data_IF_009050032788
#
_entry.id   IF_009050032788
#
_cell.length_a   1.000
_cell.length_b   1.000
_cell.length_c   1.000
_cell.angle_alpha   90.00
_cell.angle_beta   90.00
_cell.angle_gamma   90.00
#
_symmetry.space_group_name_H-M   'P 1'
#
loop_
_entity.id
_entity.type
_entity.pdbx_description
1 polymer ?
#
# COMPACT_ATOMS: atom_id res chain seq x y z
N UNK A 1 32.72 8.94 24.01
CA UNK A 1 33.10 7.92 24.04
C UNK A 1 35.06 8.33 23.99
N UNK A 2 36.04 7.85 25.33
CA UNK A 2 37.05 7.65 25.07
C UNK A 2 37.68 6.93 24.55
N UNK A 3 38.63 7.21 22.97
CA UNK A 3 39.39 5.94 22.04
C UNK A 3 40.51 5.84 23.03
N UNK A 4 40.60 4.42 23.84
CA UNK A 4 41.67 4.17 24.01
C UNK A 4 41.87 2.57 23.40
N UNK A 5 43.49 2.66 23.14
CA UNK A 5 44.24 1.44 22.25
C UNK A 5 43.19 0.44 22.48
N UNK A 6 42.54 -0.60 21.63
CA UNK A 6 41.21 -1.79 21.87
C UNK A 6 40.18 -1.30 21.98
N UNK A 7 39.47 -0.18 21.88
CA UNK A 7 37.86 0.43 21.89
C UNK A 7 37.46 0.21 20.43
N UNK A 8 36.38 -0.42 19.95
CA UNK A 8 35.72 -0.43 19.41
C UNK A 8 35.04 0.63 18.69
N UNK A 9 35.09 1.53 17.59
CA UNK A 9 34.85 2.62 17.14
C UNK A 9 34.05 2.56 16.09
N UNK A 10 32.44 2.72 16.07
CA UNK A 10 31.67 2.39 15.36
C UNK A 10 31.56 3.72 14.13
N UNK A 11 31.48 2.81 12.85
CA UNK A 11 31.53 3.89 11.98
C UNK A 11 30.19 5.25 12.09
N UNK A 12 30.57 6.28 11.57
CA UNK A 12 30.27 7.57 11.58
C UNK A 12 30.29 8.09 13.46
N UNK A 13 31.27 7.67 13.59
CA UNK A 13 31.73 8.48 14.65
C UNK A 13 32.60 9.94 14.49
N UNK A 14 32.09 10.63 15.05
CA UNK A 14 33.18 12.23 14.60
C UNK A 14 34.21 12.56 15.53
N UNK A 15 35.57 12.62 15.11
CA UNK A 15 36.77 13.08 16.09
C UNK A 15 36.92 14.61 16.51
N UNK A 16 36.23 14.73 17.78
CA UNK A 16 36.37 16.12 18.37
C UNK A 16 37.85 16.56 18.60
N UNK A 17 38.78 15.59 19.14
CA UNK A 17 40.35 15.93 19.69
C UNK A 17 41.00 14.93 19.46
N UNK A 18 42.34 15.05 18.66
CA UNK A 18 43.42 14.25 18.79
C UNK A 18 43.78 13.67 17.04
N UNK A 19 44.73 12.93 17.00
CA UNK A 19 45.33 12.24 15.90
C UNK A 19 45.32 10.80 16.58
N UNK A 20 43.95 9.99 16.32
CA UNK A 20 43.80 8.57 16.28
C UNK A 20 44.19 7.53 15.23
N UNK A 21 45.10 6.73 14.54
CA UNK A 21 45.39 5.57 13.96
C UNK A 21 44.71 4.61 14.16
N UNK A 22 43.68 3.72 13.60
CA UNK A 22 42.36 2.88 13.50
C UNK A 22 42.92 1.69 12.94
N UNK A 23 42.77 0.39 12.67
CA UNK A 23 43.06 -0.68 12.21
C UNK A 23 41.03 -1.06 11.49
N UNK A 24 40.88 -0.96 10.24
CA UNK A 24 39.72 -0.89 9.98
C UNK A 24 39.28 -2.62 9.93
N UNK A 25 38.39 -3.13 11.03
CA UNK A 25 38.18 -4.21 11.14
C UNK A 25 36.98 -4.80 9.82
N UNK A 26 36.33 -4.03 9.38
CA UNK A 26 35.04 -4.30 8.95
C UNK A 26 34.80 -3.38 7.78
N UNK A 27 34.22 -4.62 6.42
CA UNK A 27 34.32 -3.11 5.35
C UNK A 27 32.77 -2.52 5.34
N UNK A 28 32.51 -1.61 4.37
CA UNK A 28 31.44 -0.51 4.35
C UNK A 28 30.11 -1.14 4.48
N UNK A 29 30.28 -2.01 3.55
CA UNK A 29 28.93 -3.12 3.33
C UNK A 29 28.48 -3.98 4.44
N UNK A 30 29.42 -3.55 6.04
CA UNK A 30 28.60 -4.12 7.32
C UNK A 30 29.00 -2.93 7.98
N UNK A 31 28.83 -2.34 7.64
CA UNK A 31 28.73 -0.62 8.27
C UNK A 31 27.36 -0.50 8.77
N UNK A 32 27.51 0.49 9.89
CA UNK A 32 25.95 0.49 10.81
C UNK A 32 24.60 1.73 10.05
N UNK A 33 25.93 1.99 8.83
CA UNK A 33 25.00 3.72 7.81
C UNK A 33 24.38 2.82 6.68
N UNK A 34 24.74 1.45 6.31
CA UNK A 34 24.21 0.46 5.02
C UNK A 34 23.35 0.10 6.06
N UNK A 35 23.04 -0.59 7.06
CA UNK A 35 22.10 -1.23 7.75
C UNK A 35 20.92 -0.25 7.62
N UNK A 36 21.64 0.92 8.78
CA UNK A 36 20.03 2.03 8.65
C UNK A 36 19.60 2.12 6.96
N UNK A 37 20.41 2.19 6.47
CA UNK A 37 19.74 2.61 4.89
C UNK A 37 18.76 1.21 4.47
N UNK A 38 19.52 0.11 4.59
CA UNK A 38 18.24 -1.08 4.03
C UNK A 38 17.22 -1.31 5.29
N UNK A 39 17.06 -0.86 6.11
CA UNK A 39 16.27 -0.71 7.41
C UNK A 39 15.27 0.16 6.83
N UNK A 40 15.40 1.65 6.18
CA UNK A 40 14.90 2.63 6.20
C UNK A 40 14.15 2.27 4.51
N UNK A 41 14.75 1.45 3.46
CA UNK A 41 14.40 1.69 2.39
C UNK A 41 13.72 0.62 2.36
N UNK A 42 13.30 -0.82 3.16
CA UNK A 42 12.90 -2.09 3.17
C UNK A 42 11.81 -1.85 4.23
N UNK A 43 11.58 -0.17 4.98
CA UNK A 43 10.54 -0.28 5.62
C UNK A 43 9.50 0.99 4.37
N UNK A 44 10.56 1.35 3.67
CA UNK A 44 9.33 2.04 2.89
C UNK A 44 8.80 1.40 1.32
N UNK A 45 9.79 -0.15 0.90
CA UNK A 45 9.05 -0.86 0.43
C UNK A 45 8.44 -1.58 0.70
N UNK A 46 8.15 -1.83 2.03
CA UNK A 46 6.84 -2.70 2.73
C UNK A 46 5.61 -2.45 2.31
N UNK A 47 5.20 -2.32 1.00
CA UNK A 47 3.71 -1.87 0.66
C UNK A 47 2.79 -2.28 1.58
N UNK A 48 1.80 -0.73 2.06
CA UNK A 48 1.21 -0.74 2.89
C UNK A 48 0.21 -2.19 2.87
N UNK A 49 -0.17 -2.57 3.95
CA UNK A 49 -1.10 -3.52 3.97
C UNK A 49 -2.59 -3.66 3.46
N UNK A 50 -2.58 -2.65 3.05
CA UNK A 50 -4.27 -1.18 3.06
C UNK A 50 -3.79 -1.75 1.46
N UNK A 51 -3.06 -1.47 0.45
CA UNK A 51 -3.22 -1.43 -0.72
C UNK A 51 -3.89 -3.10 -1.29
N UNK A 52 -3.24 -4.25 -0.21
CA UNK A 52 -4.13 -5.28 -0.77
C UNK A 52 -5.54 -5.09 -0.92
N UNK A 53 -6.18 -5.03 0.34
CA UNK A 53 -7.66 -4.86 0.77
C UNK A 53 -8.21 -4.47 -0.24
N UNK A 54 -7.71 -2.83 -0.58
CA UNK A 54 -8.97 -2.16 -1.63
C UNK A 54 -9.30 -3.23 -3.07
N UNK A 55 -7.57 -3.70 -3.47
CA UNK A 55 -7.79 -4.01 -4.76
C UNK A 55 -8.77 -6.03 -5.03
N UNK A 56 -8.62 -6.66 -3.08
CA UNK A 56 -9.24 -7.71 -3.42
C UNK A 56 -10.92 -7.47 -3.02
N UNK A 57 -11.23 -6.47 -2.58
CA UNK A 57 -12.85 -5.78 -2.49
C UNK A 57 -13.26 -5.54 -3.86
N UNK A 58 -12.06 -4.84 -4.39
CA UNK A 58 -12.61 -4.33 -5.95
C UNK A 58 -12.97 -5.11 -6.47
N UNK A 59 -11.93 -6.40 -6.73
CA UNK A 59 -12.19 -7.67 -7.45
C UNK A 59 -13.27 -8.21 -7.44
N UNK A 60 -14.07 -8.63 -5.90
CA UNK A 60 -14.90 -9.45 -6.03
C UNK A 60 -16.23 -8.37 -6.07
N UNK A 61 -16.34 -7.05 -5.33
CA UNK A 61 -17.27 -5.96 -5.47
C UNK A 61 -17.83 -5.91 -7.22
N UNK A 62 -17.13 -5.30 -8.04
CA UNK A 62 -17.26 -4.97 -9.55
C UNK A 62 -18.00 -6.75 -10.12
N UNK A 63 -17.13 -7.57 -10.27
CA UNK A 63 -18.32 -8.86 -11.36
C UNK A 63 -19.69 -9.09 -10.40
N UNK A 64 -19.46 -9.12 -9.20
CA UNK A 64 -20.60 -9.15 -7.89
C UNK A 64 -21.85 -8.39 -8.93
N UNK A 65 -21.73 -7.02 -8.34
CA UNK A 65 -22.93 -6.00 -8.85
C UNK A 65 -22.57 -5.87 -10.95
N UNK A 66 -21.85 -5.84 -11.37
CA UNK A 66 -22.00 -6.29 -12.76
C UNK A 66 -23.39 -7.10 -13.29
N UNK A 67 -22.79 -8.65 -12.50
CA UNK A 67 -23.87 -9.53 -12.82
C UNK A 67 -25.05 -9.55 -12.47
N UNK A 68 -25.70 -9.11 -11.34
CA UNK A 68 -26.65 -8.98 -10.52
C UNK A 68 -27.41 -7.53 -11.51
N UNK A 69 -26.63 -6.37 -12.16
CA UNK A 69 -27.19 -5.43 -13.20
C UNK A 69 -28.08 -6.37 -14.54
N UNK A 70 -26.80 -6.98 -14.93
CA UNK A 70 -27.54 -8.03 -15.93
C UNK A 70 -28.64 -8.62 -15.44
N UNK A 71 -28.73 -9.45 -14.33
CA UNK A 71 -29.68 -10.39 -13.71
C UNK A 71 -31.15 -9.65 -13.93
N UNK A 72 -30.86 -8.30 -13.09
CA UNK A 72 -32.12 -7.32 -13.37
C UNK A 72 -32.67 -7.20 -14.46
N UNK A 73 -31.45 -6.76 -15.51
CA UNK A 73 -32.46 -6.39 -17.10
C UNK A 73 -32.85 -7.29 -17.73
N UNK A 74 -32.42 -8.20 -17.54
CA UNK A 74 -32.82 -10.09 -18.05
C UNK A 74 -34.12 -10.80 -17.73
N UNK A 75 -33.97 -11.44 -16.23
CA UNK A 75 -35.18 -11.96 -15.72
C UNK A 75 -36.67 -11.40 -16.16
N UNK A 76 -36.80 -9.92 -15.65
CA UNK A 76 -37.71 -9.17 -15.79
C UNK A 76 -38.25 -9.08 -17.01
N UNK A 77 -37.34 -8.69 -18.37
CA UNK A 77 -37.09 -8.07 -19.37
C UNK A 77 -37.73 -9.23 -20.04
N UNK A 78 -37.75 -10.62 -19.83
CA UNK A 78 -38.22 -11.58 -21.06
C UNK A 78 -39.57 -12.13 -20.49
N UNK A 79 -40.13 -11.55 -18.92
CA UNK A 79 -41.14 -11.15 -18.63
C UNK A 79 -42.34 -10.71 -18.99
N UNK A 80 -42.09 -9.62 -18.79
CA UNK A 80 -42.78 -8.08 -19.13
C UNK A 80 -42.69 -7.49 -20.42
N UNK A 81 -41.93 -8.16 -21.39
CA UNK A 81 -41.73 -7.31 -22.87
C UNK A 81 -40.94 -6.03 -22.69
N UNK A 82 -41.00 -5.32 -22.26
CA UNK A 82 -40.56 -3.88 -22.14
C UNK A 82 -38.89 -4.49 -22.03
N UNK A 83 -38.05 -4.44 -22.86
CA UNK A 83 -36.99 -4.08 -22.82
C UNK A 83 -36.26 -2.69 -22.36
N UNK A 84 -37.17 -1.74 -22.80
CA UNK A 84 -36.42 -0.42 -22.58
C UNK A 84 -36.54 0.04 -21.02
N UNK A 85 -37.71 -0.23 -20.27
CA UNK A 85 -37.99 0.02 -19.04
C UNK A 85 -37.03 -1.01 -17.76
N UNK A 86 -36.65 -2.35 -17.89
CA UNK A 86 -36.05 -2.75 -17.14
C UNK A 86 -33.99 -2.56 -17.56
N UNK A 87 -33.76 -2.26 -19.15
CA UNK A 87 -32.61 -1.94 -19.41
C UNK A 87 -32.56 -0.50 -18.80
N UNK A 88 -33.22 0.80 -18.47
CA UNK A 88 -33.27 1.73 -17.92
C UNK A 88 -32.92 1.38 -16.14
N UNK A 89 -33.93 0.71 -15.72
CA UNK A 89 -33.35 0.10 -14.28
C UNK A 89 -32.61 -0.57 -14.40
N UNK A 90 -31.72 -0.94 -14.79
CA UNK A 90 -30.53 -1.94 -14.26
C UNK A 90 -29.35 -1.15 -14.80
N UNK A 91 -29.53 -0.07 -15.82
CA UNK A 91 -28.27 0.99 -15.70
C UNK A 91 -28.27 2.09 -14.31
N UNK A 92 -29.75 2.06 -13.94
CA UNK A 92 -30.08 3.17 -12.73
C UNK A 92 -29.40 2.38 -11.57
N UNK A 93 -29.55 1.07 -11.48
CA UNK A 93 -28.65 0.34 -9.78
C UNK A 93 -27.13 0.40 -10.54
N UNK A 94 -26.67 -0.27 -11.65
CA UNK A 94 -25.31 0.48 -11.72
C UNK A 94 -24.81 1.22 -11.32
N UNK A 95 -25.76 2.48 -11.59
CA UNK A 95 -25.20 4.01 -11.13
C UNK A 95 -24.76 3.95 -9.40
N UNK A 96 -25.87 3.56 -9.42
CA UNK A 96 -25.91 3.90 -7.59
C UNK A 96 -25.22 2.84 -6.90
N UNK A 97 -24.82 1.77 -7.67
CA UNK A 97 -23.86 0.70 -7.25
C UNK A 97 -22.41 1.52 -6.66
N UNK A 98 -22.04 2.36 -7.04
CA UNK A 98 -20.62 2.70 -7.89
C UNK A 98 -19.62 2.91 -6.14
N UNK A 99 -18.95 2.27 -5.64
CA UNK A 99 -18.74 2.77 -4.49
C UNK A 99 -17.67 3.95 -3.98
N UNK A 100 -17.89 4.79 -4.57
CA UNK A 100 -17.58 6.12 -4.48
C UNK A 100 -17.04 6.10 -2.87
N UNK A 101 -18.02 6.20 -1.85
CA UNK A 101 -17.45 6.20 -0.48
C UNK A 101 -16.56 5.41 0.63
N UNK A 102 -16.43 4.46 -0.50
CA UNK A 102 -15.61 3.46 -0.22
C UNK A 102 -14.07 3.73 -0.62
N UNK A 103 -13.80 4.60 -1.69
CA UNK A 103 -12.75 5.03 -2.45
C UNK A 103 -12.14 5.96 -1.61
N UNK A 104 -12.97 7.22 -1.40
CA UNK A 104 -12.42 8.00 -0.23
C UNK A 104 -11.88 8.42 0.74
N UNK A 105 -12.65 7.22 1.64
CA UNK A 105 -12.42 7.07 3.07
C UNK A 105 -10.59 6.26 3.11
N UNK A 106 -10.39 5.85 2.25
CA UNK A 106 -9.14 5.01 2.73
C UNK A 106 -7.88 6.33 2.67
N UNK A 107 -7.73 6.91 1.78
CA UNK A 107 -6.87 8.26 1.85
C UNK A 107 -7.06 9.38 3.84
N UNK A 108 -8.24 8.98 3.50
CA UNK A 108 -8.82 10.11 5.24
C UNK A 108 -8.03 9.06 6.06
N UNK A 109 -8.08 7.77 6.11
CA UNK A 109 -8.03 6.96 7.06
C UNK A 109 -6.60 7.29 7.24
N UNK A 110 -5.70 7.47 6.21
CA UNK A 110 -3.99 7.93 6.32
C UNK A 110 -3.59 9.26 6.42
N UNK A 111 -4.15 9.87 6.21
CA UNK A 111 -4.08 11.32 7.09
C UNK A 111 -4.63 11.61 8.21
N UNK A 112 -5.49 10.69 9.21
CA UNK A 112 -5.25 10.85 10.58
C UNK A 112 -4.55 9.80 11.64
#
# INVERSE_FOLDING_TARGET
>A
VRAVPGTQLMSGCINESGRITMRVDKVLEESMVTKILDAVENAASSKPKIDRFITRFARVYTPIVVALSLVVAIIPSLITGEWHKWIYTALTFLVISCPCALVLSVPLAFFS
#
